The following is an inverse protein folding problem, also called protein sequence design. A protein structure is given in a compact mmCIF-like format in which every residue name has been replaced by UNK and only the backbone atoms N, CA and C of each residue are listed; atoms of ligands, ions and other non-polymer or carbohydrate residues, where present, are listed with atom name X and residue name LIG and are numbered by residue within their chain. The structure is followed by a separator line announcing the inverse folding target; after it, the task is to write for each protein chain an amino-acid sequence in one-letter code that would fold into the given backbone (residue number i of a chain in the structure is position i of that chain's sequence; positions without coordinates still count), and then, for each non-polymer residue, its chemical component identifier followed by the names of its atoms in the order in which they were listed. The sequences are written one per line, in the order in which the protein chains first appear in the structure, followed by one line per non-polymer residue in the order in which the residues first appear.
data_IF_499572076254
#
_entry.id   IF_499572076254
#
_cell.length_a   1.000
_cell.length_b   1.000
_cell.length_c   1.000
_cell.angle_alpha   90.00
_cell.angle_beta   90.00
_cell.angle_gamma   90.00
#
_symmetry.space_group_name_H-M   'P 1'
#
loop_
_entity.id
_entity.type
_entity.pdbx_description
1 polymer ?
#
# COMPACT_ATOMS: atom_id res chain seq x y z
N UNK A 1 14.54 6.54 -1.37
CA UNK A 1 13.62 6.53 -2.68
C UNK A 1 14.42 7.76 -3.84
N UNK A 2 15.04 8.85 -3.33
CA UNK A 2 15.54 10.27 -3.72
C UNK A 2 17.18 9.38 -4.83
N UNK A 3 17.76 8.51 -4.25
CA UNK A 3 18.98 7.74 -4.65
C UNK A 3 18.36 7.10 -5.98
N UNK A 4 17.22 6.70 -5.96
CA UNK A 4 16.74 5.62 -7.09
C UNK A 4 15.88 6.72 -8.06
N UNK A 5 16.37 8.13 -8.38
CA UNK A 5 15.86 8.88 -9.37
C UNK A 5 14.05 9.50 -9.32
N UNK A 6 13.58 9.14 -7.38
CA UNK A 6 12.25 9.39 -7.75
C UNK A 6 12.59 11.45 -7.06
N UNK A 7 11.60 11.87 -7.97
CA UNK A 7 10.84 13.11 -7.39
C UNK A 7 10.70 12.86 -6.29
N UNK A 8 10.47 13.99 -4.96
CA UNK A 8 10.22 13.77 -3.20
C UNK A 8 9.74 14.81 -2.95
N UNK A 9 8.21 15.00 -3.11
CA UNK A 9 7.38 16.12 -2.14
C UNK A 9 7.27 15.68 -1.08
N UNK A 10 7.85 16.48 0.04
CA UNK A 10 7.94 16.38 1.84
C UNK A 10 6.53 17.07 1.97
N UNK A 11 5.84 16.58 3.12
CA UNK A 11 4.86 17.43 3.74
C UNK A 11 5.28 17.90 5.16
N UNK A 12 4.71 18.68 5.45
CA UNK A 12 5.00 19.12 6.91
C UNK A 12 4.66 18.25 7.80
N UNK A 13 5.07 18.44 8.99
CA UNK A 13 4.79 17.32 10.17
C UNK A 13 3.21 17.96 10.20
N UNK A 14 1.96 17.09 10.75
CA UNK A 14 1.13 17.42 11.28
C UNK A 14 0.81 17.12 12.40
N UNK A 15 1.40 17.58 13.91
CA UNK A 15 1.46 17.39 14.86
C UNK A 15 -0.11 16.81 15.94
N UNK A 16 -1.48 17.62 15.10
CA UNK A 16 -2.67 17.23 15.69
C UNK A 16 -2.94 15.65 15.23
N UNK A 17 -2.18 15.12 14.15
CA UNK A 17 -2.59 13.39 13.58
C UNK A 17 -1.38 12.64 13.75
N UNK A 18 -1.18 12.17 14.89
CA UNK A 18 0.30 10.88 15.28
C UNK A 18 0.56 10.25 14.52
N UNK A 19 -0.48 9.99 13.13
CA UNK A 19 -0.52 8.87 12.21
C UNK A 19 -0.30 9.36 10.86
N UNK A 20 -0.15 10.72 10.37
CA UNK A 20 0.31 11.49 9.27
C UNK A 20 0.98 10.84 8.68
N UNK A 21 2.17 10.66 9.38
CA UNK A 21 3.43 10.18 8.91
C UNK A 21 3.26 8.86 7.54
N UNK A 22 2.16 8.05 8.10
CA UNK A 22 1.85 6.68 6.68
C UNK A 22 0.47 7.22 6.14
N UNK A 23 0.71 8.40 4.81
CA UNK A 23 0.14 9.07 3.89
C UNK A 23 -0.11 7.78 3.54
N UNK A 24 0.24 7.08 2.89
CA UNK A 24 -0.71 5.60 2.30
C UNK A 24 -1.69 5.69 2.27
N UNK A 25 -2.40 5.45 3.36
CA UNK A 25 -3.58 5.45 3.59
C UNK A 25 -4.73 6.56 3.32
N UNK A 26 -4.35 7.60 2.73
CA UNK A 26 -5.13 8.79 2.36
C UNK A 26 -5.39 8.95 1.29
N UNK A 27 -4.82 8.66 0.34
CA UNK A 27 -5.27 8.77 -1.08
C UNK A 27 -4.10 7.09 -1.74
N UNK A 28 -5.26 6.97 -3.03
CA UNK A 28 -5.06 5.95 -4.22
C UNK A 28 -4.55 6.35 -5.32
N UNK A 29 -3.59 6.47 -5.07
CA UNK A 29 -2.84 7.39 -6.83
C UNK A 29 -2.41 6.31 -7.96
N UNK A 30 -3.67 6.63 -8.87
CA UNK A 30 -3.46 5.69 -9.80
C UNK A 30 -2.87 6.47 -11.31
N UNK A 31 -2.73 5.72 -12.66
CA UNK A 31 -1.84 6.43 -13.50
C UNK A 31 -2.61 8.32 -13.87
N UNK A 32 -3.58 8.00 -14.26
CA UNK A 32 -4.36 8.88 -15.04
C UNK A 32 -5.22 9.46 -14.17
N UNK A 33 -5.83 9.21 -12.69
CA UNK A 33 -6.87 9.89 -11.67
C UNK A 33 -5.51 9.37 -10.09
N UNK A 34 -6.10 10.46 -9.06
CA UNK A 34 -5.93 9.77 -7.73
C UNK A 34 -7.30 9.91 -7.30
N UNK A 35 -7.47 9.09 -6.35
CA UNK A 35 -8.94 8.75 -4.99
C UNK A 35 -8.01 9.26 -3.98
N UNK A 36 -9.28 10.67 -3.31
CA UNK A 36 -8.56 10.58 -1.88
C UNK A 36 -9.66 9.59 -0.85
N UNK A 37 -9.04 8.75 0.00
CA UNK A 37 -9.59 7.93 0.85
C UNK A 37 -10.30 8.82 1.89
N UNK A 38 -11.16 7.80 2.53
CA UNK A 38 -11.54 8.26 3.79
C UNK A 38 -11.47 7.09 4.95
N UNK A 39 -10.16 7.22 5.62
CA UNK A 39 -9.93 6.32 6.83
C UNK A 39 -10.83 5.72 7.78
N UNK A 40 -10.77 5.12 8.54
CA UNK A 40 -12.13 4.23 9.15
C UNK A 40 -11.53 4.83 10.62
N UNK A 41 -10.22 4.85 11.05
CA UNK A 41 -9.75 5.33 12.23
C UNK A 41 -10.31 6.72 12.57
N UNK A 42 -10.87 7.17 13.40
CA UNK A 42 -11.66 8.40 13.94
C UNK A 42 -10.33 9.84 14.29
N UNK A 43 -9.61 9.19 14.67
CA UNK A 43 -8.20 9.95 15.20
C UNK A 43 -7.38 10.50 13.54
N UNK A 44 -7.72 9.49 12.08
CA UNK A 44 -7.15 10.34 11.16
C UNK A 44 -8.32 11.01 10.01
N UNK A 45 -8.97 10.77 10.20
CA UNK A 45 -10.62 11.46 9.53
C UNK A 45 -10.03 13.12 8.93
N UNK A 46 -8.99 13.25 9.77
CA UNK A 46 -8.62 15.04 9.63
C UNK A 46 -7.65 14.81 8.28
N UNK A 47 -6.49 13.85 8.43
CA UNK A 47 -5.22 13.72 7.62
C UNK A 47 -5.77 14.11 5.88
N UNK A 48 -6.42 13.28 5.64
CA UNK A 48 -7.05 13.56 4.19
C UNK A 48 -6.82 14.84 3.69
N UNK A 49 -7.63 15.69 4.14
CA UNK A 49 -8.04 17.02 4.21
C UNK A 49 -6.44 18.15 4.08
N UNK A 50 -5.24 17.58 4.79
CA UNK A 50 -4.31 18.32 5.08
C UNK A 50 -3.22 17.49 3.84
N UNK A 51 -3.48 16.04 3.74
CA UNK A 51 -2.79 16.02 2.56
C UNK A 51 -3.40 16.10 1.16
N UNK A 52 -4.67 16.06 0.67
CA UNK A 52 -5.22 16.60 -0.49
C UNK A 52 -4.88 17.78 -1.60
N UNK A 53 -4.53 18.69 -0.92
CA UNK A 53 -3.53 20.10 -1.77
C UNK A 53 -2.30 19.41 -2.17
N UNK A 54 -1.53 18.57 -1.81
CA UNK A 54 -0.28 17.74 -2.45
C UNK A 54 -0.44 17.07 -3.43
N UNK A 55 -1.81 16.30 -3.23
CA UNK A 55 -2.29 15.43 -4.54
C UNK A 55 -2.87 16.00 -5.75
N UNK A 56 -3.82 17.06 -5.23
CA UNK A 56 -4.35 17.99 -6.54
C UNK A 56 -3.58 19.02 -7.08
N UNK A 57 -1.89 18.71 -6.66
CA UNK A 57 -1.30 19.61 -7.04
C UNK A 57 -0.55 18.69 -8.36
N UNK A 58 -1.16 17.42 -8.76
CA UNK A 58 -0.17 16.43 -9.04
C UNK A 58 -1.40 15.67 -10.27
N UNK A 59 -2.50 15.78 -9.90
CA UNK A 59 -3.48 14.55 -10.44
C UNK A 59 -4.34 16.02 -11.04
N UNK A 60 -4.84 16.25 -12.14
CA UNK A 60 -6.32 17.06 -13.06
C UNK A 60 -7.36 16.20 -12.80
N UNK A 61 -7.44 14.57 -12.71
CA UNK A 61 -8.78 14.05 -12.69
C UNK A 61 -8.62 13.25 -10.91
N UNK A 62 -9.28 13.80 -9.94
CA UNK A 62 -9.34 13.34 -8.37
C UNK A 62 -10.78 13.39 -7.71
N UNK A 63 -10.93 12.13 -7.57
CA UNK A 63 -12.60 11.53 -6.62
C UNK A 63 -12.10 11.74 -5.59
N UNK A 64 -12.76 11.78 -4.86
CA UNK A 64 -13.25 11.65 -3.23
C UNK A 64 -14.07 10.29 -2.54
N UNK A 65 -14.02 9.67 -1.78
CA UNK A 65 -14.39 8.41 -0.97
C UNK A 65 -15.12 10.06 0.13
N UNK A 66 -16.46 9.70 -0.21
CA UNK A 66 -17.20 11.08 0.85
C UNK A 66 -18.58 9.96 1.49
N UNK A 67 -18.85 8.60 1.26
CA UNK A 67 -19.51 7.91 1.57
C UNK A 67 -19.70 7.46 2.89
N UNK A 68 -20.43 6.79 3.36
CA UNK A 68 -20.54 6.29 4.92
C UNK A 68 -19.59 5.16 4.93
N UNK A 69 -19.40 4.62 4.27
CA UNK A 69 -18.41 3.67 4.34
C UNK A 69 -16.64 4.28 4.05
N UNK A 70 -15.60 3.18 5.01
CA UNK A 70 -14.36 3.93 4.91
C UNK A 70 -13.42 2.65 4.32
N UNK A 71 -12.29 3.03 3.54
CA UNK A 71 -11.29 2.68 3.12
C UNK A 71 -9.44 3.19 3.08
N UNK A 72 -8.90 2.64 3.60
CA UNK A 72 -7.66 2.81 3.53
C UNK A 72 -6.64 2.08 2.99
N UNK A 73 -5.48 3.38 2.00
CA UNK A 73 -4.80 2.95 1.19
C UNK A 73 -3.92 1.59 1.64
N UNK A 74 -3.62 1.31 2.90
CA UNK A 74 -2.86 0.24 2.91
C UNK A 74 -3.46 -1.29 2.90
N UNK A 75 -5.03 -0.50 2.48
CA UNK A 75 -5.59 -2.60 2.40
C UNK A 75 -5.88 -2.39 0.46
N UNK A 76 -5.26 -1.30 0.00
CA UNK A 76 -5.29 -1.70 -1.75
C UNK A 76 -3.73 -1.91 -2.06
N UNK A 77 -4.03 -2.99 -3.10
CA UNK A 77 -2.51 -3.37 -4.08
C UNK A 77 -3.06 -2.99 -5.51
N UNK A 78 -2.62 -2.21 -5.79
CA UNK A 78 -2.63 -1.89 -7.35
C UNK A 78 -1.31 -2.85 -8.25
N UNK A 79 -2.07 -3.90 -9.26
CA UNK A 79 -1.56 -4.76 -9.70
C UNK A 79 -1.29 -4.28 -11.54
N UNK A 80 -0.71 -4.74 -12.52
CA UNK A 80 -1.04 -4.39 -13.70
C UNK A 80 -2.42 -4.80 -14.57
N UNK A 81 -3.13 -6.01 -13.83
CA UNK A 81 -4.44 -6.79 -13.83
C UNK A 81 -4.85 -6.42 -13.66
N UNK A 82 -5.36 -5.54 -12.15
CA UNK A 82 -6.88 -5.34 -11.00
C UNK A 82 -6.08 -4.71 -9.88
N UNK A 83 -6.77 -4.04 -9.45
CA UNK A 83 -6.92 -3.40 -8.06
C UNK A 83 -7.79 -4.75 -6.90
N UNK A 84 -6.80 -4.93 -6.08
CA UNK A 84 -7.10 -6.12 -5.06
C UNK A 84 -7.27 -5.35 -3.52
N UNK A 85 -8.30 -5.45 -2.85
CA UNK A 85 -8.68 -4.61 -2.10
C UNK A 85 -8.95 -5.77 -1.20
N UNK A 86 -8.17 -5.15 0.36
CA UNK A 86 -8.26 -6.46 1.31
C UNK A 86 -9.57 -6.02 2.44
N UNK A 87 -10.45 -6.37 2.79
CA UNK A 87 -11.34 -6.30 3.74
C UNK A 87 -11.16 -6.35 5.04
N UNK A 88 -10.66 -5.73 5.80
CA UNK A 88 -9.84 -5.37 7.21
C UNK A 88 -11.38 -4.68 8.13
N UNK A 89 -10.52 -4.79 9.46
CA UNK A 89 -11.09 -3.38 10.45
C UNK A 89 -10.98 -2.22 9.76
N UNK A 90 -10.25 -2.03 8.83
CA UNK A 90 -10.00 -0.27 8.09
C UNK A 90 -10.77 0.24 6.72
N UNK A 91 -11.40 -0.94 6.32
CA UNK A 91 -11.92 -1.21 5.16
C UNK A 91 -13.26 -2.00 5.05
N UNK A 92 -14.83 -1.32 5.44
CA UNK A 92 -15.83 -1.90 4.86
C UNK A 92 -16.54 -2.46 2.97
N UNK A 93 -17.16 -3.08 3.33
CA UNK A 93 -17.95 -3.11 2.00
C UNK A 93 -18.29 -1.91 1.18
N UNK A 94 -19.26 -0.85 2.10
CA UNK A 94 -19.53 0.53 1.49
C UNK A 94 -18.45 1.29 1.03
N UNK A 95 -16.98 1.68 2.09
CA UNK A 95 -16.29 2.24 1.16
C UNK A 95 -16.09 0.86 -0.34
N UNK A 96 -15.52 0.11 -0.23
CA UNK A 96 -15.21 -0.84 -1.13
C UNK A 96 -16.08 -0.40 -2.53
N UNK A 97 -17.63 -0.15 -2.30
CA UNK A 97 -18.83 0.09 -3.51
C UNK A 97 -18.31 1.28 -3.77
N UNK A 98 -18.04 2.31 -3.11
CA UNK A 98 -18.02 3.91 -3.92
C UNK A 98 -16.46 3.56 -4.39
N UNK A 99 -15.51 2.77 -4.12
CA UNK A 99 -14.06 2.88 -4.63
C UNK A 99 -14.28 2.04 -5.77
N UNK A 100 -15.63 1.14 -6.19
CA UNK A 100 -15.35 0.32 -7.39
C UNK A 100 -16.03 1.39 -8.15
N UNK A 101 -17.57 2.22 -7.94
CA UNK A 101 -18.08 2.69 -8.85
C UNK A 101 -16.90 4.02 -9.31
N UNK A 102 -16.07 4.19 -8.48
CA UNK A 102 -15.19 5.45 -9.06
C UNK A 102 -14.07 4.96 -10.23
N UNK A 103 -13.75 3.89 -9.81
CA UNK A 103 -12.61 3.33 -10.87
C UNK A 103 -12.80 2.35 -12.36
N UNK A 104 -14.02 1.44 -11.77
CA UNK A 104 -14.42 0.53 -13.12
C UNK A 104 -14.94 1.56 -13.99
N UNK A 105 -15.47 2.22 -14.10
CA UNK A 105 -15.20 3.32 -15.22
C UNK A 105 -14.44 4.17 -16.08
N UNK A 106 -13.06 4.02 -15.32
CA UNK A 106 -11.71 3.99 -15.65
C UNK A 106 -11.15 3.00 -16.16
N UNK A 107 -12.04 1.89 -16.16
CA UNK A 107 -11.58 0.52 -17.15
C UNK A 107 -10.33 -0.29 -15.91
N UNK A 108 -10.43 -0.04 -14.70
CA UNK A 108 -9.59 -0.65 -13.75
C UNK A 108 -10.62 -2.04 -13.43
N UNK A 109 -10.25 -3.09 -12.54
CA UNK A 109 -10.74 -4.25 -12.22
C UNK A 109 -10.46 -4.44 -10.64
N UNK A 110 -11.65 -4.37 -10.08
CA UNK A 110 -11.57 -4.59 -8.67
C UNK A 110 -11.90 -6.52 -8.29
N UNK A 111 -11.25 -6.74 -7.30
CA UNK A 111 -10.86 -8.15 -6.91
C UNK A 111 -10.81 -7.71 -4.90
N UNK A 112 -11.55 -8.26 -4.62
CA UNK A 112 -12.07 -8.53 -3.07
C UNK A 112 -11.15 -9.56 -2.80
N UNK A 113 -10.31 -9.56 -1.62
CA UNK A 113 -10.11 -10.06 -0.54
C UNK A 113 -10.07 -9.98 0.95
N UNK A 114 -10.26 -11.06 1.32
CA UNK A 114 -10.11 -11.00 3.25
C UNK A 114 -9.07 -11.42 3.78
N UNK A 115 -8.62 -9.92 4.27
CA UNK A 115 -7.32 -9.63 5.13
C UNK A 115 -7.60 -10.85 6.39
N UNK A 116 -6.62 -11.42 6.96
CA UNK A 116 -6.51 -12.23 8.08
C UNK A 116 -7.19 -11.48 9.25
N UNK A 117 -7.69 -11.50 10.58
CA UNK A 117 -8.36 -10.84 11.21
C UNK A 117 -7.37 -10.19 11.93
N UNK A 118 -5.89 -10.96 12.53
CA UNK A 118 -4.87 -10.05 13.25
C UNK A 118 -3.80 -9.70 12.43
N UNK A 119 -4.14 -9.22 11.15
CA UNK A 119 -3.37 -8.22 10.15
C UNK A 119 -4.09 -6.77 10.14
N UNK A 120 -3.52 -5.87 10.10
CA UNK A 120 -3.90 -4.69 10.19
C UNK A 120 -4.43 -3.92 9.03
N UNK A 121 -3.70 -4.21 7.59
CA UNK A 121 -4.51 -4.12 6.19
C UNK A 121 -3.93 -5.08 5.73
N UNK A 122 -4.04 -5.21 4.87
CA UNK A 122 -3.57 -5.96 3.43
C UNK A 122 -2.56 -6.04 2.87
N UNK A 123 -1.92 -5.25 2.36
CA UNK A 123 -0.40 -4.74 2.31
C UNK A 123 0.69 -4.86 3.72
N UNK A 124 0.29 -5.08 4.95
CA UNK A 124 0.65 -5.56 6.26
C UNK A 124 1.83 -6.81 5.93
N UNK A 125 0.89 -7.16 5.03
CA UNK A 125 1.16 -8.95 4.51
C UNK A 125 1.83 -9.50 3.53
N UNK A 126 1.67 -8.54 2.23
CA UNK A 126 1.68 -8.57 0.59
C UNK A 126 2.63 -7.21 0.32
N UNK A 127 3.54 -7.50 -0.58
CA UNK A 127 4.11 -6.26 -1.35
C UNK A 127 3.92 -6.90 -2.79
N UNK A 128 3.92 -5.98 -4.22
CA UNK A 128 4.09 -6.28 -5.64
C UNK A 128 5.63 -5.83 -5.75
N UNK A 129 6.60 -7.17 -6.35
CA UNK A 129 7.46 -7.10 -6.69
C UNK A 129 7.98 -6.58 -8.08
N UNK A 130 6.95 -6.80 -8.74
CA UNK A 130 6.86 -6.38 -10.63
C UNK A 130 5.23 -6.88 -11.24
N UNK A 131 5.26 -6.57 -12.29
CA UNK A 131 3.72 -6.83 -12.88
C UNK A 131 3.14 -8.80 -12.56
N UNK A 132 3.84 -9.47 -12.03
CA UNK A 132 3.70 -10.68 -11.60
C UNK A 132 4.09 -11.16 -10.51
N UNK A 133 4.71 -10.69 -9.40
CA UNK A 133 5.60 -11.26 -8.95
C UNK A 133 4.98 -10.80 -7.52
N UNK A 134 4.26 -11.26 -5.99
CA UNK A 134 4.18 -11.07 -5.08
C UNK A 134 4.73 -11.67 -4.65
N UNK A 135 5.40 -11.00 -3.30
CA UNK A 135 5.77 -11.22 -1.70
C UNK A 135 5.34 -11.37 -0.49
N UNK A 136 5.03 -12.20 -0.31
CA UNK A 136 3.66 -12.78 0.51
C UNK A 136 3.98 -13.03 1.89
N UNK A 137 3.14 -13.30 3.19
CA UNK A 137 2.92 -14.21 3.92
C UNK A 137 2.86 -15.32 3.65
N UNK A 138 2.91 -16.34 3.95
CA UNK A 138 1.89 -17.81 4.15
C UNK A 138 0.60 -17.58 4.55
N UNK A 139 0.49 -16.98 5.36
CA UNK A 139 -1.00 -16.77 6.30
C UNK A 139 -2.06 -16.44 4.85
N UNK A 140 -1.37 -15.14 4.82
CA UNK A 140 -2.10 -14.68 3.52
C UNK A 140 -2.31 -15.09 2.23
N UNK A 141 -0.84 -15.70 1.90
CA UNK A 141 -1.38 -16.51 0.56
C UNK A 141 -2.52 -17.87 0.84
N UNK A 142 -2.09 -18.43 1.99
CA UNK A 142 -3.01 -19.41 2.43
C UNK A 142 -4.60 -19.31 1.69
N UNK A 143 -5.14 -17.87 1.74
CA UNK A 143 -6.74 -18.01 1.46
C UNK A 143 -6.47 -17.94 -0.64
N UNK A 144 -5.64 -18.33 -1.10
CA UNK A 144 -5.25 -18.52 -2.50
C UNK A 144 -5.81 -16.95 -3.33
N UNK A 145 -5.55 -15.82 -2.63
CA UNK A 145 -5.82 -14.30 -2.85
C UNK A 145 -4.76 -14.09 -4.22
N UNK A 146 -3.49 -14.94 -4.31
CA UNK A 146 -2.51 -14.65 -5.15
C UNK A 146 -2.67 -15.65 -6.71
N UNK A 147 -3.60 -16.23 -6.33
CA UNK A 147 -3.82 -17.32 -7.71
C UNK A 147 -3.50 -16.43 -8.58
N UNK A 148 -2.94 -17.33 -9.63
CA UNK A 148 -2.32 -16.77 -11.16
C UNK A 148 -1.25 -16.01 -10.97
N UNK A 149 -0.78 -15.25 -9.91
CA UNK A 149 0.76 -14.60 -9.29
C UNK A 149 1.82 -15.56 -9.00
N UNK A 150 3.16 -15.31 -9.51
CA UNK A 150 4.55 -15.62 -8.60
C UNK A 150 4.24 -15.70 -7.41
N UNK A 151 3.96 -16.15 -6.48
CA UNK A 151 4.50 -15.73 -5.08
C UNK A 151 5.59 -16.28 -4.69
N UNK A 152 6.89 -15.15 -3.70
CA UNK A 152 7.66 -15.62 -2.75
C UNK A 152 7.14 -15.30 -1.56
N UNK A 153 7.15 -16.30 -0.63
CA UNK A 153 7.29 -16.49 0.67
C UNK A 153 8.30 -15.76 1.75
N UNK A 154 7.87 -14.86 2.64
CA UNK A 154 8.62 -14.83 3.39
C UNK A 154 9.20 -15.41 4.38
N UNK A 155 10.33 -15.86 5.14
CA UNK A 155 10.95 -17.01 6.22
C UNK A 155 9.89 -17.12 7.14
N UNK A 156 9.98 -18.06 7.89
CA UNK A 156 9.54 -17.97 9.17
C UNK A 156 10.09 -17.08 10.27
N UNK A 157 9.42 -16.54 10.90
CA UNK A 157 9.95 -15.27 11.53
C UNK A 157 10.04 -14.30 11.10
N UNK A 158 9.89 -13.86 9.48
CA UNK A 158 10.32 -13.42 9.02
C UNK A 158 8.96 -12.24 8.37
N UNK A 159 7.75 -12.44 8.58
CA UNK A 159 6.54 -12.01 7.97
C UNK A 159 6.68 -10.36 7.73
N UNK A 160 6.62 -9.32 8.80
CA UNK A 160 7.29 -8.05 9.04
C UNK A 160 7.89 -7.30 7.49
N UNK A 161 8.66 -8.31 6.72
CA UNK A 161 9.48 -7.70 5.35
C UNK A 161 8.98 -8.05 4.45
N UNK A 162 7.11 -8.85 4.64
CA UNK A 162 6.61 -8.61 3.37
C UNK A 162 6.00 -7.45 3.09
N UNK A 163 5.57 -6.30 3.48
CA UNK A 163 5.70 -5.07 3.43
C UNK A 163 7.15 -4.35 3.18
N UNK A 164 7.14 -4.59 2.06
CA UNK A 164 8.46 -4.03 1.02
C UNK A 164 8.03 -3.14 -0.31
N UNK A 165 8.76 -2.57 -0.80
CA UNK A 165 8.07 -1.60 -1.70
C UNK A 165 9.44 -1.43 -2.81
N UNK A 166 8.67 -2.09 -4.26
CA UNK A 166 9.44 -1.64 -5.70
C UNK A 166 9.52 -0.82 -6.02
N UNK A 167 10.93 -0.16 -6.49
CA UNK A 167 10.99 1.41 -7.00
C UNK A 167 11.78 1.46 -8.17
N UNK A 168 11.52 1.66 -9.22
CA UNK A 168 12.35 1.00 -10.45
C UNK A 168 13.20 -0.16 -10.39
N UNK A 169 14.12 -0.34 -10.34
CA UNK A 169 14.82 -1.54 -10.40
C UNK A 169 15.40 -2.03 -8.67
N UNK A 170 14.63 -1.37 -8.17
CA UNK A 170 15.15 -1.47 -6.07
C UNK A 170 13.99 -2.00 -5.73
N UNK A 171 14.31 -3.24 -4.82
CA UNK A 171 12.93 -3.62 -3.73
C UNK A 171 13.61 -3.33 -2.42
N UNK A 172 12.78 -2.07 -1.93
CA UNK A 172 13.52 -1.60 -0.42
C UNK A 172 12.69 -2.02 0.44
N UNK A 173 13.68 -3.07 1.57
CA UNK A 173 13.01 -4.05 2.24
C UNK A 173 13.51 -3.44 3.97
N UNK A 174 12.88 -3.82 4.51
CA UNK A 174 13.51 -3.57 6.31
C UNK A 174 14.39 -4.36 6.58
N UNK A 175 15.36 -3.81 7.44
CA UNK A 175 16.39 -4.63 8.11
C UNK A 175 16.49 -5.61 8.70
N UNK A 176 16.84 -6.64 9.02
CA UNK A 176 16.69 -7.81 9.61
C UNK A 176 15.98 -9.04 9.60
N UNK A 177 15.65 -9.20 8.11
CA UNK A 177 15.36 -10.13 7.54
C UNK A 177 15.85 -11.08 5.92
N UNK A 178 17.30 -11.69 6.91
CA UNK A 178 18.16 -12.23 5.85
C UNK A 178 17.70 -13.14 5.02
N UNK A 179 16.84 -14.24 5.14
CA UNK A 179 16.48 -15.51 4.52
C UNK A 179 15.66 -15.14 3.33
N UNK A 180 14.36 -13.99 4.04
CA UNK A 180 13.63 -13.41 3.04
C UNK A 180 14.44 -12.45 2.03
N UNK A 181 15.45 -11.86 2.05
CA UNK A 181 16.31 -11.24 1.13
C UNK A 181 16.92 -12.09 0.29
N UNK A 182 17.77 -12.75 0.78
CA UNK A 182 17.87 -14.06 0.16
C UNK A 182 17.18 -14.69 -1.22
N UNK A 183 16.13 -15.15 -0.55
CA UNK A 183 14.81 -15.56 -1.55
C UNK A 183 14.36 -14.89 -2.57
N UNK A 184 14.35 -13.41 -2.16
CA UNK A 184 14.10 -12.32 -3.41
C UNK A 184 15.05 -12.03 -3.71
N UNK A 185 16.56 -12.04 -3.93
CA UNK A 185 17.50 -11.75 -4.63
C UNK A 185 17.83 -12.99 -5.62
N UNK A 186 17.66 -13.92 -4.62
CA UNK A 186 17.77 -15.74 -5.91
C UNK A 186 16.04 -15.57 -6.93
N UNK A 187 15.36 -14.57 -6.49
CA UNK A 187 14.66 -14.29 -7.86
C UNK A 187 14.66 -13.41 -8.58
N UNK A 188 16.10 -13.16 -8.68
CA UNK A 188 16.32 -12.02 -9.61
C UNK A 188 16.22 -10.62 -9.44
N UNK A 189 15.52 -9.89 -7.92
CA UNK A 189 15.69 -8.96 -7.95
C UNK A 189 16.78 -8.13 -7.10
N UNK A 190 17.10 -6.65 -7.08
CA UNK A 190 18.10 -6.12 -6.52
C UNK A 190 17.33 -5.57 -5.22
N UNK A 191 18.00 -5.85 -4.00
CA UNK A 191 17.17 -6.10 -2.80
C UNK A 191 18.22 -4.85 -2.26
N UNK A 192 17.94 -3.33 -1.31
CA UNK A 192 18.40 -2.37 -0.37
C UNK A 192 17.20 -2.54 0.92
N UNK A 193 18.62 -2.96 1.91
CA UNK A 193 17.55 -2.78 3.23
C UNK A 193 17.99 -1.00 3.76
N UNK A 194 16.59 -1.14 4.46
CA UNK A 194 16.69 0.07 4.67
C UNK A 194 16.01 0.33 6.78
N UNK A 195 16.47 1.04 7.41
CA UNK A 195 15.89 0.99 8.77
C UNK A 195 14.42 1.50 9.05
N UNK A 196 13.61 0.73 9.90
CA UNK A 196 12.38 1.17 9.99
C UNK A 196 12.07 0.38 11.64
N UNK A 197 13.17 0.82 12.28
CA UNK A 197 12.63 0.44 13.72
C UNK A 197 11.69 1.13 14.54
N UNK A 198 11.46 2.00 14.06
CA UNK A 198 10.28 3.27 14.89
C UNK A 198 9.15 3.13 14.50
N UNK A 199 8.94 2.83 12.84
CA UNK A 199 7.86 2.72 12.25
C UNK A 199 7.39 1.52 12.81
N UNK A 200 7.95 0.46 12.81
CA UNK A 200 7.80 -1.06 12.86
C UNK A 200 7.04 -0.96 14.99
N UNK A 201 7.04 0.16 15.45
CA UNK A 201 6.78 -0.09 16.97
C UNK A 201 5.52 0.09 16.95
N UNK A 202 4.91 0.94 15.74
CA UNK A 202 3.08 1.86 16.02
C UNK A 202 2.67 0.58 14.63
N UNK A 203 3.34 -0.16 14.05
CA UNK A 203 2.94 -1.17 13.37
C UNK A 203 3.21 -0.83 11.60
N UNK A 204 3.82 0.30 11.58
CA UNK A 204 4.22 1.08 10.32
C UNK A 204 5.40 0.19 9.29
N UNK A 205 4.46 -0.30 8.00
CA UNK A 205 5.66 -0.66 7.01
C UNK A 205 6.44 0.33 6.54
N UNK A 206 7.40 0.15 5.24
CA UNK A 206 7.61 0.52 4.88
C UNK A 206 6.81 1.23 3.70
N UNK A 207 6.02 1.06 2.81
CA UNK A 207 4.84 1.29 1.97
C UNK A 207 4.33 2.38 2.66
N UNK A 208 3.84 2.34 3.84
CA UNK A 208 2.68 3.07 4.64
C UNK A 208 3.43 4.80 4.37
N UNK A 209 4.97 4.73 4.49
CA UNK A 209 5.15 6.38 4.38
C UNK A 209 5.20 6.94 3.74
N UNK A 210 4.61 6.41 2.35
CA UNK A 210 4.77 6.75 0.93
C UNK A 210 4.10 6.88 -0.06
N UNK A 211 3.04 7.51 -0.62
CA UNK A 211 2.45 7.25 -1.90
C UNK A 211 3.27 6.84 -3.07
N UNK A 212 3.50 7.06 -4.18
CA UNK A 212 4.49 6.06 -5.39
C UNK A 212 3.53 6.29 -6.55
N UNK A 213 4.01 7.18 -7.42
CA UNK A 213 2.59 7.66 -8.16
C UNK A 213 3.75 7.96 -9.49
N UNK A 214 3.26 7.99 -10.65
CA UNK A 214 4.29 8.90 -12.21
C UNK A 214 3.04 9.59 -13.29
N UNK A 215 1.90 10.44 -12.36
CA UNK A 215 1.39 11.40 -12.87
C UNK A 215 1.88 11.62 -14.36
N UNK A 216 0.47 10.95 -15.66
CA UNK A 216 0.83 11.38 -16.58
C UNK A 216 1.02 12.70 -17.73
#
# INVERSE_FOLDING_TARGET
LRETGAEIIELPALDEFPDAVFVEDDALCLKNCAILMRPGAVSRMGEVAMMAPAIRAQYDDISEITGPGFIEGGDILTTSREIMIGKSARTDAAGVEELRAIVEPRGYVIREVQTPPDVLHFKTDCSLLDGNTILSTKRLDASGCFDGYTVIHTAEGEGACANSIRYNDLVLMPTGFPETKARVEAAGFNVKNIGNTEAAKVDGGLSCMSLRFSPS
#
